data_IF_791402983503
#
_entry.id   IF_791402983503
#
_cell.length_a   1.000
_cell.length_b   1.000
_cell.length_c   1.000
_cell.angle_alpha   90.00
_cell.angle_beta   90.00
_cell.angle_gamma   90.00
#
_symmetry.space_group_name_H-M   'P 1'
#
loop_
_entity.id
_entity.type
_entity.pdbx_description
1 polymer ?
#
# COMPACT_ATOMS: atom_id res chain seq x y z
N UNK A 1 -5.00 -20.52 -11.86
CA UNK A 1 -5.54 -19.27 -10.69
C UNK A 1 -6.86 -18.77 -11.48
N UNK A 2 -7.85 -19.92 -12.01
CA UNK A 2 -9.11 -19.90 -12.57
C UNK A 2 -10.20 -19.03 -12.49
N UNK A 3 -10.10 -19.38 -10.94
CA UNK A 3 -11.48 -18.48 -10.18
C UNK A 3 -11.02 -16.72 -10.17
N UNK A 4 -10.07 -16.71 -10.18
CA UNK A 4 -9.41 -14.76 -10.14
C UNK A 4 -10.24 -14.23 -11.61
N UNK A 5 -9.75 -15.30 -12.64
CA UNK A 5 -10.13 -14.72 -14.18
C UNK A 5 -11.67 -14.79 -14.63
N UNK A 6 -12.43 -15.53 -13.88
CA UNK A 6 -14.16 -15.91 -13.66
C UNK A 6 -14.38 -14.76 -12.99
N UNK A 7 -13.86 -14.58 -11.59
CA UNK A 7 -14.59 -13.00 -11.23
C UNK A 7 -14.31 -11.77 -11.49
N UNK A 8 -13.38 -11.68 -12.34
CA UNK A 8 -12.67 -10.11 -12.40
C UNK A 8 -13.72 -10.39 -14.34
N UNK A 9 -14.10 -11.51 -14.74
CA UNK A 9 -14.63 -11.47 -16.27
C UNK A 9 -16.23 -11.18 -15.91
N UNK A 10 -16.69 -11.75 -15.03
CA UNK A 10 -18.05 -10.97 -14.15
C UNK A 10 -18.12 -9.43 -13.69
N UNK A 11 -17.13 -9.10 -12.94
CA UNK A 11 -17.05 -8.05 -12.34
C UNK A 11 -17.37 -6.76 -13.50
N UNK A 12 -16.38 -7.09 -14.32
CA UNK A 12 -16.29 -6.07 -15.68
C UNK A 12 -17.61 -6.13 -16.01
N UNK A 13 -18.61 -6.77 -16.02
CA UNK A 13 -19.76 -7.06 -16.94
C UNK A 13 -20.86 -5.81 -16.40
N UNK A 14 -20.67 -6.05 -15.30
CA UNK A 14 -21.49 -4.64 -14.01
C UNK A 14 -21.32 -3.20 -14.79
N UNK A 15 -22.62 -2.66 -13.88
CA UNK A 15 -22.72 -0.96 -14.37
C UNK A 15 -21.43 -0.34 -13.50
N UNK A 16 -21.08 0.65 -13.88
CA UNK A 16 -19.75 1.19 -13.58
C UNK A 16 -19.80 1.68 -12.45
N UNK A 17 -21.22 2.24 -11.25
CA UNK A 17 -21.30 2.42 -10.26
C UNK A 17 -21.53 0.85 -9.46
N UNK A 18 -22.07 -0.17 -9.75
CA UNK A 18 -21.85 -1.63 -9.18
C UNK A 18 -19.94 -1.96 -8.98
N UNK A 19 -19.29 -1.23 -10.12
CA UNK A 19 -17.95 -2.13 -10.43
C UNK A 19 -17.19 -1.44 -9.48
N UNK A 20 -17.69 0.22 -9.04
CA UNK A 20 -16.88 1.16 -8.02
C UNK A 20 -17.07 0.33 -7.06
N UNK A 21 -18.75 0.21 -6.38
CA UNK A 21 -19.33 -0.47 -5.38
C UNK A 21 -18.38 -1.74 -5.06
N UNK A 22 -18.26 -2.39 -5.77
CA UNK A 22 -17.54 -3.85 -5.15
C UNK A 22 -15.72 -3.91 -5.23
N UNK A 23 -15.27 -2.93 -6.25
CA UNK A 23 -13.79 -2.41 -6.08
C UNK A 23 -13.82 -2.10 -4.62
N UNK A 24 -14.55 -0.78 -3.77
CA UNK A 24 -14.31 -0.60 -2.49
C UNK A 24 -14.56 -1.86 -1.29
N UNK A 25 -15.57 -2.27 -1.53
CA UNK A 25 -15.52 -3.22 -1.01
C UNK A 25 -14.62 -4.55 -0.95
N UNK A 26 -13.78 -4.69 -1.99
CA UNK A 26 -12.88 -5.29 -2.25
C UNK A 26 -11.53 -5.18 -1.45
N UNK A 27 -11.15 -3.78 -1.65
CA UNK A 27 -10.09 -2.91 -0.88
C UNK A 27 -10.35 -2.86 0.44
N UNK A 28 -11.36 -3.22 1.21
CA UNK A 28 -12.21 -2.84 2.43
C UNK A 28 -11.67 -4.42 3.09
N UNK A 29 -11.56 -5.45 2.41
CA UNK A 29 -12.06 -6.78 2.90
C UNK A 29 -9.99 -6.56 3.02
N UNK A 30 -8.86 -6.08 2.29
CA UNK A 30 -7.85 -5.84 2.51
C UNK A 30 -7.60 -5.15 3.82
N UNK A 31 -8.29 -4.58 4.22
CA UNK A 31 -8.16 -4.05 5.52
C UNK A 31 -8.14 -4.53 7.07
N UNK A 32 -9.26 -5.64 6.60
CA UNK A 32 -9.41 -6.68 7.64
C UNK A 32 -8.42 -7.88 8.53
N UNK A 33 -7.58 -7.44 7.91
CA UNK A 33 -6.19 -7.88 9.18
C UNK A 33 -6.01 -7.05 10.57
N UNK A 34 -6.32 -7.89 11.25
CA UNK A 34 -6.15 -7.72 13.12
C UNK A 34 -5.46 -5.97 13.09
N UNK A 35 -5.84 -4.96 13.16
CA UNK A 35 -4.90 -4.35 13.55
C UNK A 35 -3.33 -4.39 14.33
N UNK A 36 -3.31 -5.98 15.49
CA UNK A 36 -2.07 -6.24 16.53
C UNK A 36 -1.54 -6.86 15.06
N UNK A 37 -2.12 -7.46 14.08
CA UNK A 37 -1.22 -8.57 12.80
C UNK A 37 -0.56 -7.18 12.63
N UNK A 38 -0.88 -6.17 12.15
CA UNK A 38 -0.38 -4.90 11.07
C UNK A 38 0.51 -4.44 12.02
N UNK A 39 0.24 -4.32 13.32
CA UNK A 39 1.31 -3.38 14.64
C UNK A 39 2.67 -4.52 14.32
N UNK A 40 2.45 -5.76 14.21
CA UNK A 40 3.31 -6.78 14.61
C UNK A 40 4.34 -6.66 13.13
N UNK A 41 3.74 -6.76 12.02
CA UNK A 41 4.00 -6.91 10.72
C UNK A 41 5.12 -5.59 10.61
N UNK A 42 4.44 -4.09 11.10
CA UNK A 42 4.93 -2.63 10.87
C UNK A 42 6.35 -2.93 12.20
N UNK A 43 6.45 -3.57 12.95
CA UNK A 43 7.41 -3.67 13.88
C UNK A 43 8.69 -4.23 13.53
N UNK A 44 8.29 -5.59 13.07
CA UNK A 44 9.01 -6.34 12.08
C UNK A 44 9.95 -5.28 11.24
N UNK A 45 9.27 -4.76 10.29
CA UNK A 45 9.51 -3.89 9.19
C UNK A 45 10.33 -2.45 9.57
N UNK A 46 9.81 -2.14 10.87
CA UNK A 46 10.85 -1.03 11.55
C UNK A 46 12.02 -1.21 11.87
N UNK A 47 12.02 -1.91 12.77
CA UNK A 47 13.51 -2.73 13.17
C UNK A 47 14.41 -3.43 11.99
N UNK A 48 13.91 -3.83 10.55
CA UNK A 48 15.19 -4.46 9.57
C UNK A 48 15.33 -3.07 9.10
N UNK A 49 14.85 -2.32 8.92
CA UNK A 49 14.97 -1.18 8.29
C UNK A 49 15.67 -0.36 9.01
N UNK A 50 15.82 -0.36 10.31
CA UNK A 50 16.28 0.86 11.37
C UNK A 50 18.01 0.01 11.25
N UNK A 51 17.97 -1.33 11.13
CA UNK A 51 19.17 -2.07 11.48
C UNK A 51 19.87 -1.90 9.98
N UNK A 52 19.09 -2.14 9.01
CA UNK A 52 19.90 -1.30 7.89
C UNK A 52 20.14 0.13 7.32
N UNK A 53 19.66 0.53 7.86
CA UNK A 53 20.05 2.20 8.16
C UNK A 53 21.47 2.22 9.13
N UNK A 54 21.49 1.40 10.03
CA UNK A 54 22.37 1.52 11.45
C UNK A 54 23.87 1.28 10.85
N UNK A 55 23.49 -0.03 9.92
CA UNK A 55 24.73 -0.50 9.08
C UNK A 55 25.19 -0.21 7.95
N UNK A 56 24.69 0.72 7.49
CA UNK A 56 24.98 1.79 6.25
C UNK A 56 24.67 0.63 4.90
N UNK A 57 24.02 -0.31 4.58
CA UNK A 57 23.29 -1.19 3.90
C UNK A 57 22.15 -0.69 3.25
N UNK A 58 21.41 0.56 3.83
CA UNK A 58 20.35 1.07 3.50
C UNK A 58 20.62 2.89 2.90
N UNK A 59 20.30 2.92 1.54
CA UNK A 59 20.47 4.25 0.95
C UNK A 59 19.57 5.35 1.39
N UNK A 60 20.30 5.85 2.24
CA UNK A 60 19.32 7.07 2.70
C UNK A 60 18.89 8.22 1.59
N UNK A 61 18.24 9.28 2.24
CA UNK A 61 18.04 10.51 1.21
C UNK A 61 18.36 11.64 1.96
N UNK A 62 19.00 12.71 1.67
CA UNK A 62 18.61 14.07 2.86
C UNK A 62 17.06 14.39 2.38
N UNK A 63 16.77 14.91 4.08
CA UNK A 63 16.08 15.38 4.22
C UNK A 63 15.47 16.42 3.52
N UNK A 64 16.49 17.31 3.49
CA UNK A 64 16.15 18.65 2.38
C UNK A 64 15.69 18.37 0.97
N UNK A 65 16.21 17.35 0.69
CA UNK A 65 15.91 16.83 -0.83
C UNK A 65 14.55 15.93 -0.93
N UNK A 66 14.52 15.45 0.22
CA UNK A 66 12.68 14.93 0.44
C UNK A 66 11.73 16.30 0.29
N UNK A 67 11.72 17.44 1.38
CA UNK A 67 11.17 18.14 1.11
C UNK A 67 11.29 19.26 -0.03
N UNK A 68 12.11 19.13 -0.48
CA UNK A 68 12.27 20.03 -2.00
C UNK A 68 11.47 19.09 -2.80
N UNK A 69 11.36 18.18 -2.79
CA UNK A 69 10.51 16.77 -3.62
C UNK A 69 9.29 17.29 -3.71
N UNK A 70 8.83 17.26 -2.24
CA UNK A 70 7.48 17.31 -1.78
C UNK A 70 6.83 18.68 -2.16
N UNK A 71 7.13 19.61 -1.92
CA UNK A 71 6.66 21.19 -2.44
C UNK A 71 6.52 21.38 -4.13
N UNK A 72 7.49 20.76 -4.90
CA UNK A 72 7.25 20.48 -6.21
C UNK A 72 5.83 19.73 -6.82
N UNK A 73 5.76 18.57 -5.93
CA UNK A 73 4.82 18.04 -6.03
C UNK A 73 3.22 18.11 -5.82
N UNK A 74 3.34 19.02 -4.52
CA UNK A 74 2.09 19.27 -3.60
C UNK A 74 1.93 20.72 -3.78
N UNK A 75 2.51 21.78 -4.94
CA UNK A 75 2.99 23.19 -4.80
C UNK A 75 2.13 23.92 -6.02
N UNK A 76 0.95 22.19 -6.91
CA UNK A 76 -0.15 23.19 -7.87
C UNK A 76 -1.46 22.71 -7.25
#
# INVERSE_FOLDING_TARGET
MVIVEDVLKTALRLPVEDRAVLAERLLASLDDLDEHEWDGLWGEEVERRLAAYRNGSARARSADDVYAQAERLLGD
#
